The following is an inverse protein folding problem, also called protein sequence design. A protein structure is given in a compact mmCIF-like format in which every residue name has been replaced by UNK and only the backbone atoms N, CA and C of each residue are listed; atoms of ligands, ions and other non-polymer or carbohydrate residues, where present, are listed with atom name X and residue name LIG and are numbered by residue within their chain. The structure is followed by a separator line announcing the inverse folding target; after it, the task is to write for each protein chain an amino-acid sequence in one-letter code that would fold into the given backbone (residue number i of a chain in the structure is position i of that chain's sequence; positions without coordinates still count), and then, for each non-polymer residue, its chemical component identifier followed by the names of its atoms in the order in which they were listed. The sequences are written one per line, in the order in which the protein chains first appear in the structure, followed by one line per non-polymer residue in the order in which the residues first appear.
data_IF_124959312442
#
_entry.id   IF_124959312442
#
_cell.length_a   1.000
_cell.length_b   1.000
_cell.length_c   1.000
_cell.angle_alpha   90.00
_cell.angle_beta   90.00
_cell.angle_gamma   90.00
#
_symmetry.space_group_name_H-M   'P 1'
#
loop_
_entity.id
_entity.type
_entity.pdbx_description
1 polymer ?
#
# COMPACT_ATOMS: atom_id res chain seq x y z
N UNK A 1 -7.89 6.18 -1.93
CA UNK A 1 -8.46 5.94 -0.43
C UNK A 1 -6.96 5.75 0.60
N UNK A 2 -7.34 6.31 2.12
CA UNK A 2 -6.68 6.79 2.98
C UNK A 2 -6.83 5.42 4.02
N UNK A 3 -5.80 5.25 4.76
CA UNK A 3 -5.76 4.19 5.58
C UNK A 3 -6.70 3.91 6.77
N UNK A 4 -7.25 5.59 6.64
CA UNK A 4 -8.42 5.92 8.56
C UNK A 4 -9.39 5.39 7.71
N UNK A 5 -10.09 5.71 6.07
CA UNK A 5 -11.22 5.34 5.37
C UNK A 5 -11.53 3.78 5.64
N UNK A 6 -10.17 3.37 5.04
CA UNK A 6 -10.11 1.81 4.84
C UNK A 6 -10.43 0.89 6.51
N UNK A 7 -10.24 1.39 7.68
CA UNK A 7 -10.36 0.71 9.16
C UNK A 7 -11.78 0.90 9.84
N UNK A 8 -12.23 2.34 8.86
CA UNK A 8 -14.14 2.01 9.25
C UNK A 8 -14.86 1.04 8.94
N UNK A 9 -14.16 0.67 7.69
CA UNK A 9 -15.25 -0.58 6.45
C UNK A 9 -14.56 -2.02 6.93
N UNK A 10 -13.53 -2.38 7.25
CA UNK A 10 -12.91 -3.45 7.37
C UNK A 10 -13.50 -4.38 7.71
N UNK A 11 -13.71 -3.76 9.00
CA UNK A 11 -14.44 -5.15 9.80
C UNK A 11 -15.86 -5.21 9.06
N UNK A 12 -16.69 -4.53 8.30
CA UNK A 12 -18.26 -5.16 8.12
C UNK A 12 -17.58 -5.61 6.54
N UNK A 13 -16.76 -5.24 5.87
CA UNK A 13 -16.42 -5.66 4.32
C UNK A 13 -15.98 -6.96 4.74
N UNK A 14 -15.31 -7.47 5.53
CA UNK A 14 -14.72 -8.84 5.44
C UNK A 14 -15.46 -9.68 6.24
N UNK A 15 -16.28 -9.49 7.35
CA UNK A 15 -17.01 -10.40 7.75
C UNK A 15 -18.19 -10.86 6.62
N UNK A 16 -18.60 -9.96 5.13
CA UNK A 16 -19.17 -10.09 4.24
C UNK A 16 -18.93 -11.48 3.37
N UNK A 17 -17.31 -11.33 3.12
CA UNK A 17 -16.52 -11.96 2.44
C UNK A 17 -16.37 -13.25 3.00
N UNK A 18 -15.50 -13.57 4.37
CA UNK A 18 -15.34 -14.72 4.84
C UNK A 18 -16.24 -16.12 4.70
N UNK A 19 -15.78 -17.46 4.56
CA UNK A 19 -16.86 -18.53 4.26
C UNK A 19 -16.38 -19.32 5.56
N UNK A 20 -17.62 -19.74 5.97
CA UNK A 20 -17.04 -20.76 7.02
C UNK A 20 -16.49 -22.17 6.58
N UNK A 21 -14.96 -22.45 7.07
CA UNK A 21 -14.06 -23.98 6.42
C UNK A 21 -13.70 -23.35 5.31
N UNK A 22 -13.69 -22.15 5.43
CA UNK A 22 -12.63 -21.41 4.28
C UNK A 22 -11.29 -21.08 4.91
N UNK A 23 -9.90 -21.18 4.64
CA UNK A 23 -9.18 -20.49 4.81
C UNK A 23 -8.86 -18.71 3.97
N UNK A 24 -9.22 -17.87 4.70
CA UNK A 24 -8.96 -16.19 4.30
C UNK A 24 -7.61 -16.01 4.36
N UNK A 25 -7.07 -15.63 3.00
CA UNK A 25 -5.96 -15.09 2.76
C UNK A 25 -6.55 -13.20 3.01
N UNK A 26 -5.37 -12.01 3.69
CA UNK A 26 -5.68 -10.88 3.25
C UNK A 26 -4.63 -9.93 2.87
N UNK A 27 -4.78 -9.89 1.49
CA UNK A 27 -4.00 -8.98 0.93
C UNK A 27 -4.05 -7.34 1.36
N UNK A 28 -3.56 -5.96 1.45
CA UNK A 28 -3.82 -5.26 1.38
C UNK A 28 -2.65 -4.36 0.51
N UNK A 29 -3.50 -3.81 -0.43
CA UNK A 29 -2.96 -2.71 -1.13
C UNK A 29 -3.30 -0.87 -0.75
N UNK A 30 -2.72 -0.31 0.25
CA UNK A 30 -2.94 0.90 0.38
C UNK A 30 -1.71 1.57 1.00
N UNK A 31 -1.95 2.85 1.15
CA UNK A 31 -0.98 3.51 1.51
C UNK A 31 -0.38 4.88 0.61
N UNK A 32 -0.20 4.80 -0.55
CA UNK A 32 -0.08 5.58 -1.64
C UNK A 32 -0.34 6.71 -1.24
N UNK A 33 -1.97 7.35 -1.35
CA UNK A 33 -2.79 7.77 -0.96
C UNK A 33 -2.40 8.65 0.30
N UNK A 34 -2.21 8.39 1.41
CA UNK A 34 -1.59 8.91 2.66
C UNK A 34 -0.31 9.25 2.30
N UNK A 35 0.26 9.10 2.09
CA UNK A 35 1.89 9.66 1.52
C UNK A 35 1.86 11.12 0.92
N UNK A 36 0.58 11.88 0.37
CA UNK A 36 0.58 12.69 -0.27
C UNK A 36 0.71 14.16 0.76
N UNK A 37 1.62 14.81 0.10
CA UNK A 37 1.74 16.27 0.86
C UNK A 37 0.88 17.19 0.40
N UNK A 38 0.20 17.90 1.39
CA UNK A 38 -1.00 19.20 0.87
C UNK A 38 -0.39 20.40 1.51
N UNK A 39 -0.03 21.50 0.49
CA UNK A 39 0.53 22.32 0.16
C UNK A 39 -0.11 23.50 0.95
N UNK A 40 -1.91 23.02 1.23
CA UNK A 40 -2.14 24.24 1.79
C UNK A 40 -1.88 23.86 3.57
N UNK A 41 -1.93 22.98 4.23
CA UNK A 41 -1.88 22.51 5.03
C UNK A 41 -0.48 22.15 5.79
N UNK A 42 0.39 22.45 5.27
CA UNK A 42 1.90 22.42 5.19
C UNK A 42 2.53 21.07 6.07
N UNK A 43 1.54 20.11 5.73
CA UNK A 43 1.75 18.81 5.67
C UNK A 43 0.69 17.44 5.02
N UNK A 44 1.21 15.94 5.60
CA UNK A 44 0.96 15.20 4.65
C UNK A 44 -0.66 14.66 5.33
N UNK A 45 -1.35 14.30 4.35
CA UNK A 45 -2.76 14.21 4.58
C UNK A 45 -3.16 13.17 5.65
N UNK A 46 -2.14 12.09 5.89
CA UNK A 46 -2.09 11.36 7.00
C UNK A 46 -0.78 11.45 7.57
N UNK A 47 -0.40 11.86 8.58
CA UNK A 47 0.86 12.34 9.24
C UNK A 47 1.19 10.53 9.68
N UNK A 48 2.62 10.46 9.41
CA UNK A 48 3.25 8.92 9.63
C UNK A 48 3.06 8.75 10.64
N UNK A 49 2.73 9.03 11.88
CA UNK A 49 2.32 8.08 13.21
C UNK A 49 1.24 7.42 13.11
N UNK A 50 0.48 8.59 12.69
CA UNK A 50 -1.34 8.20 12.33
C UNK A 50 -0.93 6.57 11.54
N UNK A 51 -0.27 7.02 10.74
CA UNK A 51 -0.36 5.71 9.50
C UNK A 51 -0.07 4.82 10.30
N UNK A 52 1.37 4.79 10.62
CA UNK A 52 1.99 3.25 11.29
C UNK A 52 0.90 2.73 12.19
N UNK A 53 0.23 3.57 13.28
CA UNK A 53 -0.85 2.93 13.91
C UNK A 53 -1.97 2.22 13.30
N UNK A 54 -2.30 3.07 11.94
CA UNK A 54 -3.12 2.47 11.25
C UNK A 54 -3.08 0.93 10.78
N UNK A 55 -1.89 1.18 10.20
CA UNK A 55 -1.27 0.00 9.87
C UNK A 55 -1.40 -1.32 10.67
N UNK A 56 -0.96 -0.90 12.27
CA UNK A 56 -1.20 -1.98 13.06
C UNK A 56 -2.36 -2.27 13.29
N UNK A 57 -3.33 -1.35 13.48
CA UNK A 57 -4.77 -1.56 13.67
C UNK A 57 -5.47 -2.46 12.52
N UNK A 58 -5.26 -1.99 11.36
CA UNK A 58 -5.14 -3.18 9.98
C UNK A 58 -5.22 -4.64 10.03
N UNK A 59 -3.49 -4.85 11.07
CA UNK A 59 -3.01 -5.84 11.09
C UNK A 59 -3.80 -7.06 12.00
N UNK A 60 -4.19 -5.76 13.18
CA UNK A 60 -4.78 -6.44 14.68
C UNK A 60 -6.09 -7.18 14.16
N UNK A 61 -6.85 -6.23 13.43
CA UNK A 61 -7.94 -6.67 13.18
C UNK A 61 -8.37 -7.67 12.30
N UNK A 62 -7.13 -7.90 11.22
CA UNK A 62 -7.30 -8.92 10.14
C UNK A 62 -7.17 -10.21 11.09
N UNK A 63 -6.32 -10.30 12.08
CA UNK A 63 -5.76 -11.67 12.69
C UNK A 63 -6.88 -11.62 13.69
N UNK A 64 -8.25 -11.47 13.88
CA UNK A 64 -9.10 -11.60 14.45
C UNK A 64 -10.25 -12.51 13.35
N UNK A 65 -9.05 -12.93 11.97
CA UNK A 65 -10.42 -13.74 10.95
C UNK A 65 -9.26 -14.58 9.91
N UNK A 66 -7.86 -13.98 10.18
CA UNK A 66 -6.50 -14.37 9.18
C UNK A 66 -5.40 -14.38 9.82
N UNK A 67 -4.99 -15.65 10.11
CA UNK A 67 -2.91 -16.01 10.27
C UNK A 67 -2.57 -15.11 8.97
N UNK A 68 -2.97 -14.95 7.55
CA UNK A 68 -1.88 -14.83 5.79
C UNK A 68 -2.21 -13.59 6.00
N UNK A 69 -1.65 -12.77 6.59
CA UNK A 69 -1.50 -10.88 6.18
C UNK A 69 -0.46 -10.63 5.32
N UNK A 70 -0.93 -9.92 4.07
CA UNK A 70 -0.08 -9.56 3.44
C UNK A 70 -0.18 -8.30 3.00
N UNK A 71 0.60 -7.20 3.41
CA UNK A 71 1.18 -5.72 2.53
C UNK A 71 2.12 -5.81 1.24
N UNK A 72 1.11 -5.55 0.30
CA UNK A 72 1.86 -4.93 -0.98
C UNK A 72 2.35 -3.03 -0.68
N UNK A 73 3.87 -3.86 -1.11
CA UNK A 73 4.82 -2.52 -0.99
C UNK A 73 4.35 -1.22 -2.38
N UNK A 74 4.30 -0.11 -1.83
CA UNK A 74 3.97 1.33 -2.42
C UNK A 74 4.97 1.51 -4.21
N UNK A 75 4.39 1.59 -5.38
CA UNK A 75 4.81 2.02 -6.40
C UNK A 75 5.97 3.42 -6.21
N UNK A 76 6.36 3.74 -6.94
CA UNK A 76 7.06 4.89 -6.86
C UNK A 76 5.99 5.96 -8.28
N UNK A 77 6.37 7.03 -7.80
CA UNK A 77 5.65 7.67 -9.29
C UNK A 77 6.11 8.89 -10.27
N UNK A 78 6.22 9.04 -11.09
CA UNK A 78 6.76 10.44 -12.02
C UNK A 78 6.53 11.60 -11.95
N UNK A 79 7.54 11.61 -10.52
CA UNK A 79 7.61 13.16 -10.03
C UNK A 79 7.13 14.32 -10.90
N UNK A 80 7.34 14.28 -11.68
CA UNK A 80 7.23 15.38 -13.12
C UNK A 80 5.85 15.67 -13.35
N UNK A 81 5.35 14.51 -13.21
CA UNK A 81 3.47 14.94 -13.48
C UNK A 81 2.48 14.66 -11.62
N UNK A 82 3.45 14.85 -11.00
CA UNK A 82 2.77 14.45 -9.62
C UNK A 82 2.83 15.68 -8.57
N UNK A 83 3.74 16.58 -8.65
CA UNK A 83 4.27 17.86 -7.71
C UNK A 83 4.36 18.75 -8.53
N UNK A 84 2.81 19.57 -8.84
CA UNK A 84 1.52 18.76 -8.08
C UNK A 84 0.94 17.49 -9.09
N UNK A 85 0.16 17.04 -8.40
CA UNK A 85 -1.08 16.37 -9.32
C UNK A 85 -1.62 16.93 -10.44
N UNK A 86 -1.81 16.70 -11.65
CA UNK A 86 -2.41 18.14 -12.66
C UNK A 86 -4.38 18.28 -12.35
N UNK A 87 -5.15 17.45 -11.32
CA UNK A 87 -5.95 17.78 -11.05
C UNK A 87 -6.31 18.41 -9.68
N UNK A 88 -5.24 18.66 -8.79
CA UNK A 88 -5.45 19.36 -7.69
C UNK A 88 -3.86 19.85 -7.25
N UNK A 89 -3.34 21.16 -7.65
CA UNK A 89 -2.36 21.74 -7.39
C UNK A 89 -2.05 22.04 -6.16
N UNK A 90 -2.75 21.68 -4.77
CA UNK A 90 -2.50 21.69 -3.81
C UNK A 90 -1.91 20.11 -3.11
N UNK A 91 -2.17 19.49 -4.12
CA UNK A 91 -1.62 17.84 -4.01
C UNK A 91 -0.47 17.43 -4.57
N UNK A 92 0.70 16.64 -3.87
CA UNK A 92 1.45 16.29 -4.11
C UNK A 92 2.01 15.29 -4.40
N UNK A 93 2.67 14.28 -4.57
CA UNK A 93 3.04 12.73 -4.69
C UNK A 93 4.95 12.93 -4.61
N UNK A 94 5.94 13.07 -3.33
CA UNK A 94 7.29 12.65 -3.59
C UNK A 94 7.44 11.37 -3.94
N UNK A 95 8.84 10.49 -4.52
CA UNK A 95 9.04 9.16 -3.87
C UNK A 95 9.99 9.23 -3.12
N UNK A 96 10.69 10.31 -2.33
CA UNK A 96 11.19 10.36 -0.53
C UNK A 96 9.80 10.05 0.08
N UNK A 97 8.76 11.10 -0.08
CA UNK A 97 7.68 10.69 0.65
C UNK A 97 7.26 9.55 0.30
N UNK A 98 6.86 8.88 -0.38
CA UNK A 98 5.61 7.48 -0.94
C UNK A 98 7.38 6.50 -0.09
N UNK A 99 8.43 6.66 -0.17
CA UNK A 99 9.14 5.12 0.19
C UNK A 99 9.69 5.53 1.67
N UNK A 100 9.35 6.48 2.56
CA UNK A 100 9.25 6.89 3.78
C UNK A 100 7.93 6.04 4.28
N UNK A 101 6.45 6.28 3.74
CA UNK A 101 5.58 5.47 4.26
C UNK A 101 5.38 3.99 3.71
N UNK A 102 6.31 3.93 2.56
CA UNK A 102 6.77 2.29 2.23
C UNK A 102 7.25 1.62 3.56
N UNK A 103 8.32 2.16 4.09
CA UNK A 103 9.12 1.70 5.04
C UNK A 103 8.41 1.71 6.21
N UNK A 104 7.49 2.47 6.50
CA UNK A 104 6.68 2.06 7.72
C UNK A 104 5.96 0.92 7.53
N UNK A 105 5.31 0.86 6.32
CA UNK A 105 4.48 -0.16 6.01
C UNK A 105 5.80 -1.74 6.35
N UNK A 106 6.71 -1.33 5.73
CA UNK A 106 7.38 -2.98 6.10
C UNK A 106 8.27 -3.02 7.34
N UNK A 107 8.56 -1.93 7.73
CA UNK A 107 8.78 -2.29 9.41
C UNK A 107 7.58 -2.70 10.41
N UNK A 108 6.19 -2.09 10.46
CA UNK A 108 4.91 -2.81 10.80
C UNK A 108 5.10 -3.53 10.09
N UNK A 109 4.93 -4.34 8.92
CA UNK A 109 5.30 -5.90 8.86
C UNK A 109 6.13 -6.67 9.63
N UNK A 110 7.23 -6.49 9.75
CA UNK A 110 8.23 -7.17 10.33
C UNK A 110 7.97 -7.12 11.43
N UNK A 111 7.19 -6.19 12.71
CA UNK A 111 6.96 -5.64 13.73
C UNK A 111 6.40 -6.79 14.17
N UNK A 112 5.48 -7.37 13.12
CA UNK A 112 4.10 -7.83 13.38
C UNK A 112 3.83 -8.85 13.25
N UNK A 113 5.03 -9.28 12.33
CA UNK A 113 4.83 -11.07 11.93
C UNK A 113 4.20 -11.13 10.20
N UNK A 114 3.68 -10.23 10.03
CA UNK A 114 2.84 -10.19 8.81
C UNK A 114 3.84 -9.69 7.24
N UNK A 115 3.27 -10.39 6.29
CA UNK A 115 4.24 -10.53 4.99
C UNK A 115 4.10 -9.46 4.16
N UNK A 116 5.24 -8.68 3.71
CA UNK A 116 5.23 -7.76 3.29
C UNK A 116 6.21 -8.04 1.30
N UNK A 117 5.68 -7.28 0.42
CA UNK A 117 6.06 -7.35 -0.92
C UNK A 117 6.83 -6.49 -1.72
N UNK A 118 7.73 -5.90 -1.33
CA UNK A 118 8.76 -5.25 -1.99
C UNK A 118 8.81 -4.90 -3.26
N UNK A 119 7.93 -3.90 -3.36
CA UNK A 119 7.54 -3.46 -4.76
C UNK A 119 8.68 -1.77 -5.11
N UNK A 120 8.49 -0.81 -4.37
CA UNK A 120 9.28 0.25 -4.23
C UNK A 120 10.68 -0.05 -4.40
N UNK A 121 11.71 -0.30 -3.62
CA UNK A 121 13.06 -0.42 -3.71
C UNK A 121 13.43 -1.06 -5.58
N UNK A 122 12.69 -2.09 -6.30
CA UNK A 122 12.59 -2.97 -7.52
C UNK A 122 11.97 -1.90 -8.71
N UNK A 123 10.97 -1.29 -8.42
CA UNK A 123 10.92 -0.25 -9.53
C UNK A 123 11.73 0.69 -9.88
N UNK A 124 12.21 1.80 -8.31
CA UNK A 124 12.55 2.59 -9.16
C UNK A 124 14.45 2.46 -8.90
N UNK A 125 14.73 1.20 -9.55
CA UNK A 125 16.17 0.88 -10.06
C UNK A 125 15.72 0.81 -11.89
N UNK A 126 14.82 0.71 -12.05
CA UNK A 126 14.52 -0.17 -13.53
C UNK A 126 13.32 1.43 -14.33
N UNK A 127 13.79 1.11 -15.59
CA UNK A 127 12.62 2.11 -16.19
C UNK A 127 10.78 1.84 -15.49
N UNK A 128 10.57 2.61 -14.75
CA UNK A 128 9.33 2.27 -14.02
C UNK A 128 8.15 3.36 -14.71
N UNK A 129 8.88 4.09 -15.25
CA UNK A 129 7.71 5.80 -15.57
C UNK A 129 6.88 4.87 -16.66
N UNK A 130 7.46 4.28 -17.56
CA UNK A 130 6.45 3.26 -18.91
C UNK A 130 5.61 2.10 -17.93
N UNK A 131 5.78 1.81 -16.63
CA UNK A 131 4.70 0.92 -16.13
C UNK A 131 3.14 1.64 -15.40
N UNK A 132 3.56 3.60 -15.46
CA UNK A 132 2.54 4.25 -14.91
C UNK A 132 1.90 4.86 -16.40
N UNK A 133 0.36 4.71 -15.86
CA UNK A 133 -0.58 5.65 -16.48
C UNK A 133 -0.74 6.93 -16.80
N UNK A 134 -0.66 7.72 -15.67
CA UNK A 134 -0.96 9.03 -15.15
C UNK A 134 0.57 9.59 -14.32
N UNK A 135 1.54 8.95 -14.39
CA UNK A 135 2.29 8.97 -13.65
C UNK A 135 2.24 8.59 -12.23
N UNK A 136 0.96 8.44 -11.43
CA UNK A 136 0.84 7.73 -10.36
C UNK A 136 -0.06 6.07 -10.49
N UNK A 137 -0.60 6.14 -11.26
CA UNK A 137 -1.34 4.88 -11.14
C UNK A 137 -0.67 3.93 -11.91
N UNK A 138 -0.43 2.63 -11.65
CA UNK A 138 0.07 1.37 -12.24
C UNK A 138 -0.41 0.70 -14.12
N UNK A 139 -0.18 1.10 -14.87
CA UNK A 139 -1.18 0.82 -16.78
C UNK A 139 -0.85 -0.81 -16.21
N UNK A 140 -1.83 -1.51 -16.95
CA UNK A 140 -1.56 -2.93 -17.50
C UNK A 140 -0.37 -3.65 -17.19
N UNK A 141 0.52 -3.18 -17.85
CA UNK A 141 1.96 -3.89 -17.82
C UNK A 141 2.29 -3.64 -15.96
N UNK A 142 2.35 -2.77 -15.65
CA UNK A 142 2.51 -2.27 -14.17
C UNK A 142 1.82 -2.92 -13.13
N UNK A 143 0.41 -3.31 -13.60
CA UNK A 143 0.15 -4.25 -12.70
C UNK A 143 0.33 -5.57 -12.66
N UNK A 144 1.12 -6.19 -14.13
CA UNK A 144 0.91 -7.27 -14.05
C UNK A 144 2.51 -7.69 -13.22
N UNK A 145 3.33 -6.64 -13.24
CA UNK A 145 4.57 -6.81 -12.43
C UNK A 145 4.25 -6.65 -11.10
N UNK A 146 2.94 -6.50 -10.04
CA UNK A 146 2.50 -6.34 -8.92
C UNK A 146 2.16 -7.40 -8.53
N UNK A 147 1.41 -8.20 -9.76
CA UNK A 147 0.49 -9.55 -9.79
C UNK A 147 1.80 -10.77 -9.20
N UNK A 148 2.94 -10.76 -10.27
CA UNK A 148 3.83 -11.59 -10.74
C UNK A 148 4.11 -11.62 -9.01
N UNK A 149 4.94 -10.58 -8.63
CA UNK A 149 5.59 -10.54 -7.54
C UNK A 149 4.87 -10.98 -5.81
N UNK A 150 3.69 -10.26 -6.16
CA UNK A 150 2.69 -11.12 -4.92
C UNK A 150 2.60 -12.32 -5.12
N UNK A 151 2.17 -12.84 -6.27
CA UNK A 151 1.91 -14.57 -6.50
C UNK A 151 2.96 -15.50 -5.84
N UNK A 152 4.77 -14.73 -6.41
CA UNK A 152 5.92 -15.15 -5.98
C UNK A 152 6.08 -15.66 -4.90
N UNK A 153 6.05 -14.25 -3.85
CA UNK A 153 5.73 -14.33 -2.52
C UNK A 153 4.40 -15.26 -1.74
N UNK A 154 3.31 -15.17 -2.47
CA UNK A 154 2.46 -16.40 -1.54
C UNK A 154 3.02 -17.86 -1.81
N UNK A 155 3.48 -18.17 -2.96
CA UNK A 155 4.07 -19.40 -3.41
C UNK A 155 5.17 -19.70 -2.55
N UNK A 156 6.10 -19.22 -2.22
CA UNK A 156 7.57 -19.21 -1.95
C UNK A 156 7.17 -18.90 -0.16
N UNK A 157 6.33 -18.68 0.40
CA UNK A 157 5.84 -18.19 1.78
C UNK A 157 4.63 -19.76 2.02
N UNK A 158 4.24 -20.42 1.19
CA UNK A 158 3.67 -21.48 0.60
C UNK A 158 2.11 -21.10 1.44
N UNK A 159 1.61 -20.07 1.18
CA UNK A 159 0.72 -18.99 1.24
C UNK A 159 -0.72 -20.02 0.56
N UNK A 160 -0.33 -19.93 -0.65
CA UNK A 160 -0.74 -20.77 -1.45
C UNK A 160 0.02 -21.82 -2.07
#
# INVERSE_FOLDING_TARGET
EITINLLERFCPETKRRIREGMETVIIFAVGINDSYFMKIRNDFITPPKIFKENIKDLIALSRKVSSKIVFVGLNPVDQSRTTPIPWNADESYSNENIKNYNEIIKKTCEEENAEFVEIFDKWIKSDYKDLLEDGLHPNSNGNKKIFEEVKDLLISKKII
#
